data_IF_894832149488
#
_entry.id   IF_894832149488
#
_cell.length_a   1.000
_cell.length_b   1.000
_cell.length_c   1.000
_cell.angle_alpha   90.00
_cell.angle_beta   90.00
_cell.angle_gamma   90.00
#
_symmetry.space_group_name_H-M   'P 1'
#
loop_
_entity.id
_entity.type
_entity.pdbx_description
1 polymer ?
#
# COMPACT_ATOMS: atom_id res chain seq x y z
N UNK A 1 -21.18 -5.09 -5.31
CA UNK A 1 -19.64 -4.57 -4.70
C UNK A 1 -18.93 -5.70 -4.91
N UNK A 2 -18.04 -5.68 -5.85
CA UNK A 2 -16.91 -6.73 -5.78
C UNK A 2 -15.45 -6.33 -5.09
N UNK A 3 -14.89 -7.32 -3.40
CA UNK A 3 -13.69 -6.65 -3.52
C UNK A 3 -12.60 -7.86 -4.12
N UNK A 4 -11.64 -6.46 -4.42
CA UNK A 4 -10.35 -8.07 -5.20
C UNK A 4 -9.45 -7.56 -3.95
N UNK A 5 -8.52 -8.57 -3.23
CA UNK A 5 -7.54 -8.75 -3.27
C UNK A 5 -6.40 -8.89 -3.97
N UNK A 6 -5.49 -8.60 -3.93
CA UNK A 6 -3.92 -9.06 -4.61
C UNK A 6 -2.80 -8.89 -4.00
N UNK A 7 -2.28 -9.70 -3.89
CA UNK A 7 -0.75 -10.38 -3.12
C UNK A 7 0.70 -10.02 -3.89
N UNK A 8 1.09 -9.43 -3.45
CA UNK A 8 2.18 -8.69 -4.75
C UNK A 8 3.63 -8.01 -3.84
N UNK A 9 4.45 -8.03 -4.80
CA UNK A 9 6.24 -7.49 -3.78
C UNK A 9 5.57 -5.75 -3.67
N UNK A 10 6.76 -5.45 -2.30
CA UNK A 10 6.74 -4.18 -1.72
C UNK A 10 6.91 -2.91 -3.28
N UNK A 11 7.78 -3.43 -3.76
CA UNK A 11 8.04 -2.14 -5.33
C UNK A 11 6.83 -1.90 -5.78
N UNK A 12 6.21 -3.17 -6.22
CA UNK A 12 5.04 -2.91 -7.35
C UNK A 12 4.29 -2.54 -6.61
N UNK A 13 3.47 -2.56 -5.40
CA UNK A 13 2.72 -1.91 -4.56
C UNK A 13 3.02 -0.63 -4.38
N UNK A 14 4.40 -0.15 -4.27
CA UNK A 14 4.65 1.13 -4.35
C UNK A 14 4.29 2.14 -5.60
N UNK A 15 4.91 1.73 -6.39
CA UNK A 15 4.57 2.00 -8.09
C UNK A 15 2.76 2.34 -8.02
N UNK A 16 2.52 1.30 -7.58
CA UNK A 16 0.95 1.56 -8.31
C UNK A 16 0.36 2.61 -7.32
N UNK A 17 0.71 2.82 -5.76
CA UNK A 17 0.16 3.80 -4.74
C UNK A 17 0.99 5.20 -5.70
N UNK A 18 2.28 5.59 -5.89
CA UNK A 18 2.61 6.69 -6.79
C UNK A 18 1.86 7.07 -8.06
N UNK A 19 1.76 6.17 -8.96
CA UNK A 19 0.99 6.24 -9.99
C UNK A 19 -0.82 6.77 -9.90
N UNK A 20 -1.34 6.04 -9.06
CA UNK A 20 -2.84 6.05 -8.45
C UNK A 20 -2.65 7.67 -7.32
N UNK A 21 -1.53 8.00 -6.98
CA UNK A 21 -1.83 9.19 -6.07
C UNK A 21 -0.83 10.53 -6.65
N UNK A 22 -0.17 10.36 -7.24
CA UNK A 22 0.47 11.45 -7.84
C UNK A 22 0.56 11.66 -9.60
N UNK A 23 0.17 10.58 -9.87
CA UNK A 23 -0.26 10.59 -11.47
C UNK A 23 1.32 9.62 -12.56
N UNK A 24 2.51 9.59 -11.64
CA UNK A 24 3.96 9.34 -12.48
C UNK A 24 4.32 8.25 -11.14
N UNK A 25 5.36 7.29 -11.54
CA UNK A 25 6.03 5.79 -10.82
C UNK A 25 7.37 6.91 -9.73
N UNK A 26 8.12 8.10 -10.37
CA UNK A 26 9.28 8.65 -9.67
C UNK A 26 9.27 8.65 -8.79
N UNK A 27 8.45 8.55 -7.33
CA UNK A 27 8.69 9.02 -5.90
C UNK A 27 8.25 7.60 -5.27
N UNK A 28 8.07 6.31 -6.25
CA UNK A 28 7.22 4.92 -5.81
C UNK A 28 8.31 4.90 -4.05
N UNK A 29 9.41 4.87 -3.90
CA UNK A 29 9.66 4.62 -2.75
C UNK A 29 9.28 5.09 -1.13
N UNK A 30 8.34 6.70 -1.73
CA UNK A 30 8.21 7.22 -0.64
C UNK A 30 6.98 6.51 0.01
N UNK A 31 6.19 5.46 -0.65
CA UNK A 31 5.41 4.39 -0.32
C UNK A 31 6.00 3.25 0.55
N UNK A 32 7.16 3.21 0.94
CA UNK A 32 7.70 1.78 1.39
C UNK A 32 6.97 2.03 2.46
N UNK A 33 6.77 0.02 2.67
CA UNK A 33 5.81 -0.50 4.18
C UNK A 33 6.51 -1.67 4.35
N UNK A 34 5.91 -2.22 5.45
CA UNK A 34 6.49 -3.40 6.36
C UNK A 34 6.12 -4.46 5.45
N UNK A 35 6.54 -5.97 5.40
CA UNK A 35 6.30 -6.82 5.01
C UNK A 35 5.04 -7.17 5.35
N UNK A 36 3.86 -7.64 4.64
CA UNK A 36 2.54 -8.50 5.41
C UNK A 36 1.58 -7.29 5.82
N UNK A 37 1.93 -5.92 5.52
CA UNK A 37 1.06 -4.53 5.50
C UNK A 37 0.42 -5.08 4.07
N UNK A 38 -1.06 -4.16 4.07
CA UNK A 38 -2.15 -4.05 3.31
C UNK A 38 -2.64 -2.52 2.56
N UNK A 39 -3.11 -2.26 1.53
CA UNK A 39 -3.55 -0.97 0.97
C UNK A 39 -4.75 -1.42 0.95
N UNK A 40 -5.31 -0.34 0.62
CA UNK A 40 -6.97 -0.18 0.91
C UNK A 40 -7.43 0.94 -0.19
N UNK A 41 -7.44 1.00 -1.90
CA UNK A 41 -8.22 1.43 -2.87
C UNK A 41 -9.89 1.49 -2.54
N UNK A 42 -10.12 2.58 -2.75
CA UNK A 42 -11.73 2.71 -3.01
C UNK A 42 -11.76 3.17 -4.73
N UNK A 43 -12.64 2.12 -5.34
CA UNK A 43 -12.50 2.65 -6.54
C UNK A 43 -14.21 2.92 -6.72
N UNK A 44 -14.33 3.73 -7.72
CA UNK A 44 -15.61 4.38 -8.19
C UNK A 44 -16.10 4.78 -9.48
N UNK A 45 -16.48 4.05 -10.34
CA UNK A 45 -16.79 4.75 -11.85
C UNK A 45 -15.16 4.88 -12.43
N UNK A 46 -14.36 4.12 -12.67
CA UNK A 46 -12.96 4.21 -12.63
C UNK A 46 -11.77 5.13 -12.08
N UNK A 47 -12.62 5.69 -11.60
CA UNK A 47 -11.57 6.13 -10.74
C UNK A 47 -11.31 5.94 -9.21
N UNK A 48 -9.98 6.13 -8.46
CA UNK A 48 -9.74 5.86 -7.35
C UNK A 48 -10.14 6.93 -6.20
N UNK A 49 -10.86 7.30 -5.46
CA UNK A 49 -11.20 8.11 -4.37
C UNK A 49 -10.45 7.91 -3.20
N UNK A 50 -10.05 7.10 -2.90
CA UNK A 50 -9.71 6.84 -1.90
C UNK A 50 -8.43 6.45 -1.55
N UNK A 51 -7.23 6.66 -0.89
CA UNK A 51 -6.33 5.27 -1.01
C UNK A 51 -6.02 6.06 0.68
N UNK A 52 -5.46 4.19 1.52
CA UNK A 52 -4.89 4.03 2.41
C UNK A 52 -4.02 2.90 2.62
N UNK A 53 -2.73 3.22 2.97
CA UNK A 53 -1.55 2.65 2.42
C UNK A 53 -0.63 2.41 3.68
N UNK A 54 0.51 1.44 3.74
CA UNK A 54 1.25 0.78 4.54
C UNK A 54 0.31 0.23 6.41
N UNK A 55 -0.94 -0.35 6.16
CA UNK A 55 -1.31 -0.90 6.95
C UNK A 55 -0.86 -1.92 7.74
N UNK A 56 -0.30 -1.87 8.96
CA UNK A 56 0.15 -2.98 9.94
C UNK A 56 -0.02 -3.53 11.21
N UNK A 57 -1.28 -2.88 11.44
CA UNK A 57 -1.71 -2.78 12.91
C UNK A 57 -2.08 -3.83 13.31
N UNK A 58 -1.89 -4.88 12.56
CA UNK A 58 -2.35 -6.81 12.48
C UNK A 58 -1.20 -7.03 12.70
N UNK A 59 -0.24 -7.01 12.26
CA UNK A 59 1.19 -7.13 13.01
C UNK A 59 1.49 -7.16 14.30
N UNK A 60 1.89 -8.28 14.74
CA UNK A 60 2.75 -7.78 16.28
C UNK A 60 3.64 -7.19 16.28
N UNK A 61 3.78 -5.88 17.30
CA UNK A 61 4.82 -5.63 17.33
C UNK A 61 6.21 -6.20 18.08
N UNK A 62 6.65 -6.46 17.37
CA UNK A 62 8.10 -7.59 17.55
C UNK A 62 8.74 -5.91 18.34
N UNK A 63 9.00 -6.05 19.70
CA UNK A 63 9.18 -5.16 20.02
C UNK A 63 10.92 -4.73 19.56
N UNK A 64 11.56 -3.82 19.28
CA UNK A 64 13.00 -4.07 19.03
C UNK A 64 13.65 -4.05 20.04
N UNK A 65 14.02 -5.67 20.29
CA UNK A 65 15.65 -5.92 21.26
C UNK A 65 16.68 -5.05 20.81
N UNK A 66 16.66 -4.38 21.41
CA UNK A 66 17.53 -3.37 21.47
C UNK A 66 18.93 -4.27 21.72
N UNK A 67 19.58 -4.18 20.37
CA UNK A 67 21.28 -4.74 19.99
C UNK A 67 21.87 -3.95 20.07
#
# INVERSE_FOLDING_TARGET
HQRVCIVTHGQVSQGVLAVLKEGTIDNFSRYAHPNASYSVFDFRDGKCLAIRWGIATHLLQLERQNA
#
